data_IF_360519867501
#
_entry.id   IF_360519867501
#
_cell.length_a   1.000
_cell.length_b   1.000
_cell.length_c   1.000
_cell.angle_alpha   90.00
_cell.angle_beta   90.00
_cell.angle_gamma   90.00
#
_symmetry.space_group_name_H-M   'P 1'
#
loop_
_entity.id
_entity.type
_entity.pdbx_description
1 polymer ?
#
# COMPACT_ATOMS: atom_id res chain seq x y z
N UNK A 1 -19.47 14.79 23.69
CA UNK A 1 -18.23 14.53 24.00
C UNK A 1 -17.43 14.10 23.05
N UNK A 2 -16.60 14.67 22.23
CA UNK A 2 -15.01 14.08 21.12
C UNK A 2 -14.12 13.34 22.17
N UNK A 3 -14.22 11.70 21.75
CA UNK A 3 -12.85 10.98 22.16
C UNK A 3 -11.50 11.68 21.10
N UNK A 4 -10.28 11.83 21.90
CA UNK A 4 -9.34 12.31 21.03
C UNK A 4 -8.50 11.05 20.77
N UNK A 5 -7.75 11.21 20.20
CA UNK A 5 -6.00 10.69 20.32
C UNK A 5 -5.08 9.37 20.97
N UNK A 6 -5.18 8.94 19.77
CA UNK A 6 -3.67 8.25 20.65
C UNK A 6 -2.74 8.02 18.59
N UNK A 7 -1.63 8.20 18.76
CA UNK A 7 -0.87 8.39 17.33
C UNK A 7 -0.13 6.96 17.58
N UNK A 8 0.15 5.82 16.55
CA UNK A 8 1.09 4.62 17.02
C UNK A 8 1.81 4.87 15.62
N UNK A 9 2.57 5.70 15.30
CA UNK A 9 3.92 5.32 14.60
C UNK A 9 4.92 4.97 15.40
N UNK A 10 5.21 3.46 15.40
CA UNK A 10 5.80 2.97 15.96
C UNK A 10 5.76 1.12 16.17
N UNK A 11 5.69 1.04 15.03
CA UNK A 11 6.61 -1.09 15.14
C UNK A 11 7.53 -1.31 14.27
N UNK A 12 8.48 -1.44 14.81
CA UNK A 12 9.44 -2.17 13.83
C UNK A 12 9.54 -3.22 14.71
N UNK A 13 9.29 -4.11 14.17
CA UNK A 13 9.88 -5.78 14.43
C UNK A 13 9.55 -6.52 13.18
N UNK A 14 10.96 -7.19 13.22
CA UNK A 14 10.80 -8.59 12.11
C UNK A 14 10.81 -9.75 13.04
N UNK A 15 9.49 -10.22 12.65
CA UNK A 15 9.05 -11.54 13.33
C UNK A 15 8.41 -12.87 12.15
N UNK A 16 8.41 -13.73 11.50
CA UNK A 16 7.52 -14.33 10.50
C UNK A 16 6.73 -14.73 11.46
N UNK A 17 5.13 -14.57 11.45
CA UNK A 17 4.53 -15.67 11.75
C UNK A 17 2.91 -14.70 10.94
N UNK A 18 2.05 -15.53 10.23
CA UNK A 18 1.39 -15.07 9.49
C UNK A 18 -0.02 -15.12 10.08
N UNK A 19 -0.57 -14.12 10.47
CA UNK A 19 -2.13 -13.28 10.70
C UNK A 19 -1.94 -12.37 9.97
N UNK A 20 -3.18 -12.42 9.20
CA UNK A 20 -3.48 -11.61 8.05
C UNK A 20 -3.90 -10.58 8.71
N UNK A 21 -2.71 -9.34 8.80
CA UNK A 21 -2.60 -8.21 9.36
C UNK A 21 -3.57 -7.60 7.83
N UNK A 22 -5.01 -7.44 8.06
CA UNK A 22 -5.49 -6.18 7.42
C UNK A 22 -5.26 -5.27 7.78
N UNK A 23 -4.10 -4.38 7.24
CA UNK A 23 -3.76 -3.22 7.33
C UNK A 23 -5.16 -1.86 7.19
N UNK A 24 -5.99 -1.19 7.94
CA UNK A 24 -7.14 -0.39 7.90
C UNK A 24 -5.68 1.05 7.41
N UNK A 25 -5.54 0.72 6.21
CA UNK A 25 -5.17 2.13 5.90
C UNK A 25 -5.82 3.68 5.47
N UNK A 26 -5.96 4.24 5.89
CA UNK A 26 -7.04 5.57 5.82
C UNK A 26 -8.12 5.81 4.66
N UNK A 27 -9.55 5.31 4.98
CA UNK A 27 -10.14 5.72 3.46
C UNK A 27 -9.87 5.59 1.92
N UNK A 28 -9.70 4.47 2.10
CA UNK A 28 -9.53 4.21 0.25
C UNK A 28 -8.10 4.07 -0.28
N UNK A 29 -7.37 4.05 0.11
CA UNK A 29 -6.24 3.39 -0.42
C UNK A 29 -5.84 2.19 -1.30
N UNK A 30 -5.67 1.52 -2.34
CA UNK A 30 -5.69 0.37 -2.76
C UNK A 30 -5.07 -0.50 -1.70
N UNK A 31 -5.53 -1.85 -1.82
CA UNK A 31 -4.98 -3.00 -1.13
C UNK A 31 -4.38 -3.92 -2.14
N UNK A 32 -2.98 -4.26 -1.92
CA UNK A 32 -2.27 -5.39 -2.56
C UNK A 32 -2.72 -6.43 -2.18
N UNK A 33 -3.23 -7.85 -3.25
CA UNK A 33 -2.98 -9.14 -2.64
C UNK A 33 -1.63 -9.85 -2.93
N UNK A 34 -0.93 -8.94 -4.29
CA UNK A 34 0.19 -9.50 -4.44
C UNK A 34 0.63 -8.86 -6.09
N UNK A 35 1.90 -9.36 -6.28
CA UNK A 35 2.50 -9.55 -7.45
C UNK A 35 2.42 -10.29 -7.74
N UNK A 36 1.76 -10.97 -9.25
CA UNK A 36 1.53 -12.06 -9.97
C UNK A 36 3.11 -12.25 -11.09
N UNK A 37 3.01 -11.08 -11.23
CA UNK A 37 4.76 -11.17 -12.50
C UNK A 37 5.66 -9.16 -12.17
N UNK A 38 6.48 -9.83 -12.64
CA UNK A 38 7.44 -8.35 -12.61
C UNK A 38 8.13 -8.24 -11.06
N UNK A 39 8.93 -6.89 -11.46
CA UNK A 39 9.72 -6.61 -9.92
C UNK A 39 9.19 -5.45 -9.41
N UNK A 40 8.17 -5.24 -8.47
CA UNK A 40 7.39 -4.17 -8.50
C UNK A 40 7.89 -4.42 -6.86
N UNK A 41 8.18 -2.98 -6.16
CA UNK A 41 7.81 -2.63 -4.77
C UNK A 41 6.82 -1.59 -4.45
N UNK A 42 5.95 -1.45 -3.49
CA UNK A 42 4.61 -0.69 -3.45
C UNK A 42 4.79 -0.44 -1.48
N UNK A 43 4.58 0.75 -1.91
CA UNK A 43 4.75 1.49 -0.03
C UNK A 43 3.87 2.47 0.00
N UNK A 44 3.11 2.91 1.20
CA UNK A 44 2.06 3.22 1.35
C UNK A 44 2.40 4.32 2.50
N UNK A 45 2.64 5.99 2.60
CA UNK A 45 3.26 6.65 2.96
C UNK A 45 1.74 7.72 3.00
N UNK A 46 1.41 8.02 4.33
CA UNK A 46 0.31 8.65 4.25
C UNK A 46 -1.02 8.37 3.34
N UNK A 47 -2.14 9.43 2.15
CA UNK A 47 -2.14 9.06 1.92
C UNK A 47 -1.63 9.11 0.11
N UNK A 48 -0.69 8.23 0.60
CA UNK A 48 -0.03 8.25 -0.99
C UNK A 48 0.25 6.72 -1.58
N UNK A 49 -0.13 5.89 -1.97
CA UNK A 49 0.07 4.53 -2.47
C UNK A 49 1.17 4.56 -3.73
N UNK A 50 2.75 4.35 -3.07
CA UNK A 50 3.79 4.45 -4.17
C UNK A 50 3.81 2.99 -5.12
N UNK A 51 4.20 2.56 -6.17
CA UNK A 51 4.16 1.32 -6.77
C UNK A 51 5.38 1.61 -7.48
N UNK A 52 6.60 1.10 -7.01
CA UNK A 52 8.09 1.54 -8.28
C UNK A 52 8.08 0.11 -8.69
N UNK A 53 7.82 0.17 -10.41
CA UNK A 53 8.29 -0.90 -10.63
C UNK A 53 9.31 -1.28 -11.78
N UNK A 54 10.47 -1.62 -11.55
CA UNK A 54 11.54 -2.16 -11.92
C UNK A 54 11.64 -2.95 -13.47
N UNK A 55 10.53 -3.94 -13.56
CA UNK A 55 10.42 -4.60 -14.71
C UNK A 55 9.97 -3.85 -15.98
N UNK A 56 10.04 -3.71 -17.35
CA UNK A 56 9.21 -3.14 -18.12
C UNK A 56 7.67 -3.58 -17.85
N UNK A 57 7.27 -4.61 -17.58
CA UNK A 57 5.99 -5.40 -17.56
C UNK A 57 6.08 -5.46 -16.02
N UNK A 58 4.33 -5.37 -15.19
CA UNK A 58 4.18 -6.12 -14.03
C UNK A 58 3.07 -6.08 -13.81
N UNK A 59 2.26 -7.44 -13.50
CA UNK A 59 1.01 -7.56 -13.36
C UNK A 59 0.63 -7.73 -11.44
N UNK A 60 -0.06 -6.88 -11.09
CA UNK A 60 -0.17 -6.96 -9.70
C UNK A 60 -1.97 -7.11 -9.49
N UNK A 61 -1.68 -7.93 -8.79
CA UNK A 61 -3.30 -8.40 -7.89
C UNK A 61 -3.71 -7.63 -6.90
N UNK A 62 -4.86 -6.57 -7.18
CA UNK A 62 -5.39 -6.26 -5.72
C UNK A 62 -6.72 -6.89 -5.39
N UNK A 63 -6.28 -6.79 -4.05
CA UNK A 63 -7.80 -7.04 -3.55
C UNK A 63 -9.03 -5.91 -3.59
N UNK A 64 -8.79 -4.92 -3.18
CA UNK A 64 -9.35 -3.76 -3.84
C UNK A 64 -8.20 -2.18 -4.16
N UNK A 65 -9.04 -1.95 -5.30
CA UNK A 65 -8.33 -0.60 -6.21
C UNK A 65 -9.21 0.14 -5.93
N UNK A 66 -9.06 1.23 -4.74
CA UNK A 66 -10.30 2.22 -4.44
C UNK A 66 -9.06 3.52 -4.46
N UNK A 67 -9.48 4.89 -4.26
CA UNK A 67 -8.47 5.94 -4.48
C UNK A 67 -9.67 6.90 -3.90
N UNK A 68 -9.17 7.27 -2.35
CA UNK A 68 -10.23 8.13 -1.64
C UNK A 68 -10.04 9.64 -1.95
N UNK A 69 -10.80 10.33 -1.97
CA UNK A 69 -10.85 12.08 -1.77
C UNK A 69 -9.23 12.26 -1.00
N UNK A 70 -8.75 12.73 -1.84
CA UNK A 70 -7.26 13.62 -1.44
C UNK A 70 -6.22 12.18 -1.28
N UNK A 71 -6.60 11.14 -1.56
CA UNK A 71 -5.62 9.85 -1.86
C UNK A 71 -5.02 10.15 -3.24
N UNK A 72 -3.46 10.00 -3.05
CA UNK A 72 -3.07 9.38 -4.46
C UNK A 72 -2.77 8.10 -4.84
N UNK A 73 -2.51 8.01 -6.27
CA UNK A 73 -1.68 6.57 -6.37
C UNK A 73 -0.44 6.98 -7.31
N UNK A 74 0.92 6.33 -7.21
CA UNK A 74 1.67 7.00 -8.01
C UNK A 74 2.63 5.74 -9.10
N UNK A 75 2.48 5.42 -9.90
CA UNK A 75 3.04 4.34 -10.84
C UNK A 75 4.40 4.99 -11.26
N UNK A 76 5.52 4.63 -10.71
CA UNK A 76 7.20 4.72 -10.72
C UNK A 76 7.29 3.55 -12.18
N UNK A 77 7.34 4.01 -13.35
CA UNK A 77 8.11 2.47 -14.41
C UNK A 77 9.10 3.25 -14.89
N UNK A 78 9.53 2.02 -15.25
CA UNK A 78 11.03 2.46 -15.78
C UNK A 78 11.09 2.86 -17.49
N UNK A 79 9.75 2.81 -17.88
CA UNK A 79 9.45 3.91 -19.41
C UNK A 79 8.23 4.06 -19.42
N UNK A 80 8.12 4.32 -20.67
CA UNK A 80 6.46 5.29 -20.83
C UNK A 80 6.07 4.97 -21.75
#
# INVERSE_FOLDING_TARGET
MAPAMIPLCKIVLGVALSLGASICLGDELPSLAGVARGDVAVSAAGNTLSVNQSSDQAIIDWNTFDVGAGAAVRFNQPSA
#
